data_IF_860987479680
#
_entry.id   IF_860987479680
#
_cell.length_a   1.000
_cell.length_b   1.000
_cell.length_c   1.000
_cell.angle_alpha   90.00
_cell.angle_beta   90.00
_cell.angle_gamma   90.00
#
_symmetry.space_group_name_H-M   'P 1'
#
loop_
_entity.id
_entity.type
_entity.pdbx_description
1 polymer ?
#
# COMPACT_ATOMS: atom_id res chain seq x y z
N UNK A 1 4.11 -34.19 -1.31
CA UNK A 1 5.00 -33.38 -0.77
C UNK A 1 4.57 -31.78 -0.89
N UNK A 2 4.20 -31.43 -2.40
CA UNK A 2 3.61 -30.09 -2.02
C UNK A 2 2.39 -30.09 -2.20
N UNK A 3 1.52 -30.97 -2.29
CA UNK A 3 0.01 -31.35 -1.68
C UNK A 3 -0.45 -31.03 -0.32
N UNK A 4 0.69 -31.72 0.27
CA UNK A 4 0.48 -31.63 1.95
C UNK A 4 1.24 -30.29 2.38
N UNK A 5 1.37 -29.76 1.58
CA UNK A 5 2.38 -28.63 1.85
C UNK A 5 1.21 -27.34 2.15
N UNK A 6 0.28 -27.71 0.68
CA UNK A 6 -1.06 -26.99 0.40
C UNK A 6 -2.29 -27.19 1.63
N UNK A 7 -2.46 -28.56 1.64
CA UNK A 7 -3.42 -29.02 2.51
C UNK A 7 -3.45 -28.48 4.20
N UNK A 8 -1.74 -28.34 4.85
CA UNK A 8 -1.39 -28.09 5.95
C UNK A 8 -1.44 -26.60 5.82
N UNK A 9 -1.56 -25.23 4.89
CA UNK A 9 -1.15 -24.23 4.61
C UNK A 9 -2.47 -23.84 4.49
N UNK A 10 -3.64 -24.53 3.63
CA UNK A 10 -5.33 -24.21 3.06
C UNK A 10 -5.89 -23.73 4.83
N UNK A 11 -5.76 -24.68 5.75
CA UNK A 11 -6.64 -24.36 6.96
C UNK A 11 -6.22 -24.01 8.60
N UNK A 12 -4.34 -23.65 8.12
CA UNK A 12 -3.82 -23.15 9.40
C UNK A 12 -3.35 -21.59 9.38
N UNK A 13 -2.95 -21.50 10.17
CA UNK A 13 -2.99 -19.70 10.36
C UNK A 13 -1.72 -19.11 9.96
N UNK A 14 -0.63 -20.46 9.30
CA UNK A 14 0.63 -20.11 8.85
C UNK A 14 0.28 -19.24 7.43
N UNK A 15 -0.84 -19.43 6.73
CA UNK A 15 -1.22 -18.80 5.37
C UNK A 15 -1.23 -17.25 5.54
N UNK A 16 -1.86 -16.85 7.15
CA UNK A 16 -1.97 -15.27 7.32
C UNK A 16 -0.16 -15.07 8.07
N UNK A 17 0.75 -15.68 8.51
CA UNK A 17 2.02 -15.04 8.88
C UNK A 17 2.55 -15.06 7.43
N UNK A 18 2.42 -15.86 6.31
CA UNK A 18 2.60 -16.06 4.71
C UNK A 18 2.24 -14.61 4.40
N UNK A 19 1.32 -14.61 4.33
CA UNK A 19 0.17 -13.29 3.64
C UNK A 19 0.68 -11.84 4.63
N UNK A 20 1.18 -11.72 5.81
CA UNK A 20 1.94 -10.47 6.08
C UNK A 20 2.99 -10.53 5.73
N UNK A 21 3.89 -11.53 5.92
CA UNK A 21 5.22 -11.81 5.53
C UNK A 21 5.34 -11.38 4.29
N UNK A 22 4.68 -11.71 3.16
CA UNK A 22 4.87 -11.30 1.71
C UNK A 22 4.26 -9.65 1.52
N UNK A 23 3.32 -9.39 2.27
CA UNK A 23 3.57 -8.33 2.18
C UNK A 23 3.94 -7.10 3.00
N UNK A 24 4.98 -7.58 3.60
CA UNK A 24 5.64 -6.44 4.59
C UNK A 24 7.37 -6.46 3.47
N UNK A 25 7.21 -7.78 2.93
CA UNK A 25 8.59 -7.90 1.61
C UNK A 25 8.85 -7.21 0.51
N UNK A 26 7.49 -6.86 0.18
CA UNK A 26 6.94 -6.63 -1.16
C UNK A 26 7.78 -4.84 -1.36
N UNK A 27 7.51 -4.10 -0.10
CA UNK A 27 8.08 -3.04 -0.42
C UNK A 27 9.83 -2.86 -0.73
N UNK A 28 10.21 -4.06 -0.17
CA UNK A 28 11.81 -3.80 -0.36
C UNK A 28 12.05 -4.37 -1.55
N UNK A 29 11.40 -5.38 -1.77
CA UNK A 29 11.49 -6.16 -3.37
C UNK A 29 10.14 -6.47 -3.97
N UNK A 30 9.91 -5.31 -4.72
CA UNK A 30 9.06 -5.20 -5.66
C UNK A 30 8.85 -6.35 -6.34
N UNK A 31 9.50 -7.23 -6.93
CA UNK A 31 9.52 -8.57 -7.32
C UNK A 31 8.34 -9.52 -6.82
N UNK A 32 8.24 -9.55 -5.41
CA UNK A 32 7.54 -10.56 -4.73
C UNK A 32 5.68 -9.86 -4.98
N UNK A 33 5.41 -11.13 -5.45
CA UNK A 33 3.87 -10.87 -5.95
C UNK A 33 2.70 -10.72 -4.64
N UNK A 34 2.86 -9.80 -3.97
CA UNK A 34 2.06 -9.31 -3.07
C UNK A 34 0.27 -9.45 -3.38
N UNK A 35 0.29 -8.52 -4.72
CA UNK A 35 -1.06 -8.25 -5.04
C UNK A 35 -1.73 -10.29 -5.25
N UNK A 36 -0.86 -10.88 -5.87
CA UNK A 36 -1.31 -12.04 -6.04
C UNK A 36 -1.64 -12.87 -4.92
N UNK A 37 -0.83 -12.98 -3.93
CA UNK A 37 -1.07 -13.56 -2.97
C UNK A 37 -2.30 -13.34 -2.22
N UNK A 38 -2.52 -11.87 -2.08
CA UNK A 38 -3.83 -11.33 -1.16
C UNK A 38 -4.89 -11.59 -2.19
N UNK A 39 -4.87 -11.75 -3.08
CA UNK A 39 -6.13 -12.25 -4.12
C UNK A 39 -6.73 -13.62 -3.96
N UNK A 40 -5.22 -14.34 -3.98
CA UNK A 40 -5.54 -15.91 -3.76
C UNK A 40 -5.96 -16.51 -2.70
N UNK A 41 -5.54 -15.42 -1.54
CA UNK A 41 -6.30 -15.55 -0.15
C UNK A 41 -7.59 -15.05 -0.28
N UNK A 42 -8.12 -14.26 -1.23
CA UNK A 42 -9.30 -13.52 -0.81
C UNK A 42 -10.41 -15.41 -1.85
N UNK A 43 -9.72 -15.54 -2.44
CA UNK A 43 -10.34 -16.88 -3.59
C UNK A 43 -10.46 -18.15 -2.43
N UNK A 44 -9.36 -18.23 -1.65
CA UNK A 44 -9.46 -19.28 -0.33
C UNK A 44 -10.72 -19.07 0.79
N UNK A 45 -10.74 -17.55 1.09
CA UNK A 45 -11.77 -17.12 1.78
C UNK A 45 -12.85 -17.54 1.44
N UNK A 46 -13.61 -17.39 0.45
CA UNK A 46 -14.56 -17.51 -0.52
C UNK A 46 -15.19 -18.90 -0.52
N UNK A 47 -14.09 -19.78 -0.72
CA UNK A 47 -14.33 -21.49 -0.56
C UNK A 47 -14.67 -21.37 1.29
N UNK A 48 -14.61 -20.42 2.37
CA UNK A 48 -14.63 -20.94 3.22
C UNK A 48 -12.83 -21.28 4.52
N UNK A 49 -12.51 -21.65 4.02
CA UNK A 49 -11.03 -21.80 4.40
C UNK A 49 -10.34 -20.92 4.98
N UNK A 50 -10.44 -19.87 4.81
CA UNK A 50 -10.04 -18.29 5.47
C UNK A 50 -10.99 -17.29 5.99
N UNK A 51 -10.90 -16.44 7.21
CA UNK A 51 -11.48 -15.68 7.52
C UNK A 51 -11.20 -14.25 6.56
N UNK A 52 -12.23 -13.64 5.67
CA UNK A 52 -11.63 -12.81 4.46
C UNK A 52 -11.45 -11.14 5.46
N UNK A 53 -11.87 -10.98 6.79
CA UNK A 53 -11.47 -10.31 7.38
C UNK A 53 -10.23 -10.24 7.94
N UNK A 54 -9.91 -11.28 8.04
CA UNK A 54 -8.17 -11.73 8.54
C UNK A 54 -7.51 -11.55 7.27
N UNK A 55 -7.57 -11.94 6.57
CA UNK A 55 -6.99 -11.84 5.27
C UNK A 55 -6.54 -9.81 4.76
N UNK A 56 -7.49 -9.26 4.92
CA UNK A 56 -7.43 -7.96 4.57
C UNK A 56 -6.89 -7.10 5.38
N UNK A 57 -6.93 -7.49 7.07
CA UNK A 57 -6.31 -6.72 8.23
C UNK A 57 -4.83 -7.53 7.89
N UNK A 58 -4.55 -8.56 8.02
CA UNK A 58 -3.01 -9.27 8.03
C UNK A 58 -2.15 -8.52 6.78
N UNK A 59 -2.68 -8.45 5.48
CA UNK A 59 -2.26 -8.17 4.21
C UNK A 59 -2.17 -7.05 4.91
N UNK A 60 -3.07 -5.93 4.92
CA UNK A 60 -3.00 -4.33 5.44
C UNK A 60 -1.63 -3.80 6.78
N UNK A 61 -1.72 -5.09 7.84
CA UNK A 61 -0.91 -4.84 8.56
C UNK A 61 1.10 -5.21 8.02
N UNK A 62 0.89 -5.84 7.37
CA UNK A 62 2.15 -6.35 6.56
C UNK A 62 2.67 -5.17 5.84
N UNK A 63 1.78 -4.55 4.95
CA UNK A 63 1.96 -3.32 4.03
C UNK A 63 2.49 -2.06 5.29
N UNK A 64 1.37 -1.78 5.83
CA UNK A 64 1.74 -0.86 6.88
C UNK A 64 3.32 -1.04 7.48
N UNK A 65 3.41 -2.27 7.85
CA UNK A 65 4.66 -2.37 8.22
C UNK A 65 5.95 -1.91 7.64
N UNK A 66 5.76 -2.73 6.12
CA UNK A 66 7.71 -2.44 5.11
C UNK A 66 7.44 -1.26 4.89
N UNK A 67 5.92 -0.44 4.72
CA UNK A 67 5.88 0.95 4.34
C UNK A 67 6.70 1.42 5.42
N UNK A 68 6.70 2.01 6.67
CA UNK A 68 6.86 2.52 7.93
C UNK A 68 8.74 1.36 7.97
N UNK A 69 9.16 0.60 8.19
CA UNK A 69 10.25 0.19 7.72
C UNK A 69 11.22 1.12 6.38
N UNK A 70 10.76 1.23 4.91
CA UNK A 70 10.91 1.83 4.29
C UNK A 70 11.43 3.36 4.53
N UNK A 71 9.83 3.65 4.96
CA UNK A 71 9.95 5.25 5.56
C UNK A 71 10.68 5.54 6.76
N UNK A 72 11.68 4.46 7.61
CA UNK A 72 12.68 4.97 8.68
C UNK A 72 13.88 4.80 7.92
N UNK A 73 14.58 3.98 7.21
CA UNK A 73 15.13 3.64 6.13
C UNK A 73 15.81 5.16 5.15
N UNK A 74 14.71 5.51 4.78
CA UNK A 74 14.70 7.03 4.31
C UNK A 74 15.36 7.97 5.26
N UNK A 75 14.07 8.04 6.10
CA UNK A 75 14.54 8.79 7.23
C UNK A 75 16.19 9.19 8.02
N UNK A 76 16.75 7.85 8.49
CA UNK A 76 17.84 7.92 9.06
C UNK A 76 19.31 7.60 7.91
N UNK A 77 18.90 6.87 6.41
CA UNK A 77 19.74 6.56 5.65
C UNK A 77 20.02 7.93 4.25
N UNK A 78 18.80 8.63 4.05
CA UNK A 78 18.25 9.86 3.38
C UNK A 78 19.37 10.55 2.89
N UNK A 79 19.99 10.83 4.17
CA UNK A 79 21.07 12.24 4.17
C UNK A 79 22.45 11.58 3.60
N UNK A 80 22.49 10.55 3.89
CA UNK A 80 23.65 9.57 3.43
C UNK A 80 23.52 9.32 1.44
N UNK A 81 22.28 8.98 1.61
CA UNK A 81 21.98 8.47 0.08
C UNK A 81 21.74 9.82 -0.90
N UNK A 82 21.27 10.70 -0.24
CA UNK A 82 21.22 12.45 -1.25
C UNK A 82 22.05 12.67 -1.63
N UNK A 83 23.25 12.50 -0.56
CA UNK A 83 24.71 13.24 -0.50
C UNK A 83 25.32 12.69 -1.35
N UNK A 84 25.04 11.33 -1.74
CA UNK A 84 26.03 10.38 -2.32
C UNK A 84 25.84 9.89 -3.80
N UNK A 85 24.46 10.47 -4.12
CA UNK A 85 23.89 10.07 -5.61
C UNK A 85 23.32 11.08 -6.35
N UNK A 86 22.73 12.04 -5.42
CA UNK A 86 22.02 13.14 -6.10
C UNK A 86 22.94 14.40 -5.84
N UNK A 87 23.93 14.50 -5.93
CA UNK A 87 25.19 15.64 -5.66
C UNK A 87 25.23 15.85 -7.54
N UNK A 88 25.68 17.88 -7.50
CA UNK A 88 25.62 17.96 -8.56
C UNK A 88 24.00 18.26 -9.37
N UNK A 89 24.27 18.04 -10.47
CA UNK A 89 22.78 18.73 -11.52
C UNK A 89 22.36 18.02 -11.25
N UNK A 90 21.77 17.10 -10.93
CA UNK A 90 20.23 15.76 -10.12
C UNK A 90 19.89 16.75 -8.93
N UNK A 91 20.14 17.49 -8.21
CA UNK A 91 19.35 18.42 -6.89
C UNK A 91 18.33 19.25 -7.50
N UNK A 92 18.09 19.28 -8.49
CA UNK A 92 16.58 19.72 -8.84
C UNK A 92 15.71 19.12 -9.42
N UNK A 93 15.84 17.88 -9.49
CA UNK A 93 15.32 16.51 -9.56
C UNK A 93 14.63 15.97 -7.93
N UNK A 94 15.93 16.47 -7.00
CA UNK A 94 15.20 16.37 -6.11
C UNK A 94 14.52 16.98 -5.14
N UNK A 95 15.05 18.68 -5.60
CA UNK A 95 13.90 19.66 -5.25
C UNK A 95 12.37 19.40 -5.69
N UNK A 96 12.22 19.08 -7.13
CA UNK A 96 10.89 18.66 -7.41
C UNK A 96 10.23 17.55 -6.61
N UNK A 97 10.90 16.37 -6.55
CA UNK A 97 10.52 15.25 -5.93
C UNK A 97 10.08 15.77 -4.37
N UNK A 98 10.69 16.76 -3.45
CA UNK A 98 10.46 17.58 -2.00
C UNK A 98 9.00 18.10 -2.56
N UNK A 99 9.06 18.76 -3.17
CA UNK A 99 7.93 19.85 -3.11
C UNK A 99 6.70 19.04 -3.93
N UNK A 100 6.53 18.30 -5.12
CA UNK A 100 5.45 17.15 -4.74
C UNK A 100 5.38 16.55 -3.64
N UNK A 101 5.89 15.90 -3.00
CA UNK A 101 5.89 15.13 -1.81
C UNK A 101 5.04 16.09 -0.43
N UNK A 102 5.61 16.99 -0.42
CA UNK A 102 5.19 18.35 0.44
C UNK A 102 3.88 19.09 0.10
N UNK A 103 3.85 18.99 -1.35
CA UNK A 103 2.36 19.96 -1.71
C UNK A 103 1.32 18.79 -1.83
N UNK A 104 1.71 17.47 -2.44
CA UNK A 104 1.56 16.19 -2.54
C UNK A 104 0.93 14.83 -1.62
N UNK A 105 2.05 14.66 -0.62
CA UNK A 105 2.48 13.89 -0.13
C UNK A 105 1.23 12.93 -0.03
N UNK A 106 0.11 13.19 0.16
CA UNK A 106 -0.84 11.99 0.91
C UNK A 106 -1.87 11.22 -0.65
N UNK A 107 -1.70 12.15 -1.28
CA UNK A 107 -2.02 11.57 -3.11
C UNK A 107 -1.31 11.07 -3.67
N UNK A 108 0.33 11.11 -3.46
CA UNK A 108 1.22 10.58 -4.29
C UNK A 108 1.48 9.03 -3.13
N UNK A 109 1.11 8.64 -1.91
CA UNK A 109 1.42 7.39 -1.02
C UNK A 109 0.42 7.10 -1.48
N UNK A 110 -0.99 6.62 -2.05
CA UNK A 110 -1.83 6.44 -2.48
C UNK A 110 -2.04 6.11 -4.07
N UNK A 111 -1.29 6.66 -5.12
CA UNK A 111 -1.00 6.83 -6.45
C UNK A 111 0.45 5.86 -6.35
N UNK A 112 1.37 5.94 -5.79
CA UNK A 112 2.65 4.68 -5.58
C UNK A 112 2.47 3.83 -5.74
N UNK A 113 1.29 3.55 -5.63
CA UNK A 113 1.16 1.58 -4.90
C UNK A 113 0.65 1.10 -5.97
N UNK A 114 0.18 1.60 -7.33
CA UNK A 114 -0.34 1.52 -8.72
C UNK A 114 0.63 2.01 -9.73
N UNK A 115 2.13 2.07 -9.12
CA UNK A 115 3.33 2.38 -10.25
C UNK A 115 4.20 1.19 -9.49
N UNK A 116 4.86 0.44 -10.83
CA UNK A 116 6.00 -0.41 -9.93
C UNK A 116 7.24 0.55 -9.42
N UNK A 117 7.51 0.22 -8.56
CA UNK A 117 8.56 0.62 -7.52
C UNK A 117 8.14 1.97 -6.71
N UNK A 118 6.83 2.44 -7.55
CA UNK A 118 6.82 4.02 -7.12
C UNK A 118 6.34 4.33 -5.58
N UNK A 119 6.05 2.94 -4.80
CA UNK A 119 5.42 2.79 -3.18
C UNK A 119 6.93 3.05 -2.52
N UNK A 120 7.74 2.16 -2.61
CA UNK A 120 9.05 2.24 -2.37
C UNK A 120 9.73 3.52 -2.68
N UNK A 121 9.51 3.76 -3.86
CA UNK A 121 10.68 5.14 -4.23
C UNK A 121 9.30 6.92 -2.75
N UNK A 122 8.33 6.91 -3.08
CA UNK A 122 7.45 7.71 -2.49
C UNK A 122 7.87 7.05 -0.99
N UNK A 123 7.49 6.17 -0.30
CA UNK A 123 7.66 5.90 1.17
C UNK A 123 8.84 6.07 1.38
N UNK A 124 10.26 5.92 0.83
CA UNK A 124 11.70 6.04 1.14
C UNK A 124 11.56 7.87 1.04
N UNK A 125 11.28 8.37 0.13
CA UNK A 125 11.05 9.63 -0.08
C UNK A 125 10.29 10.75 1.30
N UNK A 126 9.26 9.94 1.39
CA UNK A 126 8.91 10.35 2.79
C UNK A 126 9.54 10.70 3.98
N UNK A 127 10.58 9.36 4.30
CA UNK A 127 11.32 9.34 4.98
C UNK A 127 12.87 10.28 5.21
N UNK A 128 13.07 10.39 3.88
CA UNK A 128 14.19 11.18 3.47
C UNK A 128 13.88 12.42 3.43
N UNK A 129 12.73 13.44 3.26
CA UNK A 129 12.13 14.53 2.90
C UNK A 129 11.59 14.98 4.58
N UNK A 130 11.96 14.19 5.50
CA UNK A 130 11.52 14.55 7.13
C UNK A 130 10.12 14.87 6.78
N UNK A 131 9.18 14.16 6.03
CA UNK A 131 7.85 14.48 6.28
C UNK A 131 7.73 13.62 7.74
N UNK A 132 6.47 14.47 8.51
CA UNK A 132 5.75 13.79 9.75
C UNK A 132 5.64 12.76 10.06
N UNK A 133 5.57 11.51 10.47
CA UNK A 133 5.72 10.19 10.46
C UNK A 133 4.17 10.59 11.18
N UNK A 134 3.43 10.88 11.76
CA UNK A 134 1.73 11.04 11.94
C UNK A 134 1.12 11.10 10.79
N UNK A 135 1.81 12.03 9.96
CA UNK A 135 0.92 12.14 8.26
C UNK A 135 1.44 11.09 7.63
N UNK A 136 2.39 10.77 7.63
CA UNK A 136 2.71 9.53 6.21
C UNK A 136 1.87 8.20 7.32
N UNK A 137 2.19 7.94 8.12
CA UNK A 137 1.11 7.00 8.95
C UNK A 137 -0.26 6.70 8.38
N UNK A 138 -0.71 7.97 8.63
CA UNK A 138 -2.57 8.15 8.33
C UNK A 138 -2.67 7.78 6.58
N UNK A 139 -1.84 8.38 6.17
CA UNK A 139 -1.88 7.94 4.74
C UNK A 139 -1.86 6.58 3.95
N UNK A 140 -0.84 5.91 4.98
CA UNK A 140 -0.22 4.80 4.60
C UNK A 140 -1.37 3.20 4.94
N UNK A 141 -1.67 3.87 6.05
CA UNK A 141 -2.91 3.45 6.83
C UNK A 141 -3.91 3.11 5.79
N UNK A 142 -4.73 3.94 5.41
CA UNK A 142 -5.53 4.25 4.57
C UNK A 142 -5.56 3.59 3.29
N UNK A 143 -4.34 4.04 2.55
CA UNK A 143 -4.14 3.14 1.41
C UNK A 143 -4.16 1.87 1.59
N UNK A 144 -3.03 1.21 2.78
CA UNK A 144 -2.67 -0.22 3.48
C UNK A 144 -4.38 -0.63 3.10
N UNK A 145 -5.11 -0.38 3.53
CA UNK A 145 -6.32 -0.76 4.05
C UNK A 145 -7.29 -0.64 2.87
N UNK A 146 -7.17 0.68 1.76
CA UNK A 146 -8.02 -0.12 0.53
C UNK A 146 -7.49 -0.77 -0.20
N UNK A 147 -6.17 -1.13 -0.41
CA UNK A 147 -5.53 -2.20 -1.44
C UNK A 147 -5.38 -3.01 -0.66
N UNK A 148 -5.45 -3.78 0.65
CA UNK A 148 -5.89 -4.86 1.27
C UNK A 148 -7.15 -5.46 0.89
N UNK A 149 -8.24 -4.31 0.64
CA UNK A 149 -9.70 -4.65 1.26
C UNK A 149 -10.21 -5.01 -0.35
N UNK A 150 -9.65 -4.33 -1.26
CA UNK A 150 -10.01 -4.16 -2.67
C UNK A 150 -9.01 -5.73 -3.58
N UNK A 151 -7.97 -5.75 -3.57
CA UNK A 151 -7.36 -7.19 -3.68
C UNK A 151 -7.87 -8.53 -2.57
N UNK A 152 -8.35 -8.33 -1.38
CA UNK A 152 -8.90 -9.55 -0.76
C UNK A 152 -10.63 -9.45 -1.47
N UNK A 153 -11.31 -8.66 -1.72
CA UNK A 153 -12.37 -8.24 -2.42
C UNK A 153 -12.72 -8.97 -3.81
N UNK A 154 -11.82 -8.56 -4.18
CA UNK A 154 -11.24 -8.79 -6.18
C UNK A 154 -11.39 -10.31 -6.11
N UNK A 155 -10.04 -11.03 -5.37
CA UNK A 155 -10.35 -12.83 -5.21
C UNK A 155 -12.02 -13.19 -4.58
N UNK A 156 -12.06 -12.38 -3.39
CA UNK A 156 -13.20 -12.85 -3.02
C UNK A 156 -14.82 -13.15 -3.43
N UNK A 157 -14.80 -12.61 -4.34
CA UNK A 157 -16.17 -11.89 -5.39
C UNK A 157 -15.68 -12.67 -6.60
N UNK A 158 -14.37 -12.01 -7.38
CA UNK A 158 -14.20 -12.65 -8.46
C UNK A 158 -13.91 -13.67 -8.92
N UNK A 159 -13.41 -14.84 -7.71
CA UNK A 159 -13.06 -16.55 -8.07
C UNK A 159 -14.34 -16.97 -8.23
N UNK A 160 -15.92 -16.41 -7.85
CA UNK A 160 -17.04 -17.06 -8.06
C UNK A 160 -17.85 -16.07 -8.98
N UNK A 161 -18.00 -14.69 -9.32
CA UNK A 161 -18.77 -13.77 -9.60
C UNK A 161 -18.42 -13.17 -11.06
N UNK A 162 -16.90 -13.05 -11.22
CA UNK A 162 -16.13 -12.05 -12.48
C UNK A 162 -15.56 -13.16 -13.24
N UNK A 163 -15.53 -14.50 -13.06
CA UNK A 163 -14.89 -15.55 -14.02
C UNK A 163 -15.11 -15.32 -15.60
N UNK A 164 -16.80 -14.90 -15.83
CA UNK A 164 -17.13 -14.71 -17.32
C UNK A 164 -16.88 -12.91 -17.61
N UNK A 165 -17.02 -12.34 -16.79
CA UNK A 165 -16.38 -10.36 -17.04
C UNK A 165 -15.81 -9.92 -15.67
N UNK A 166 -14.16 -9.90 -15.94
CA UNK A 166 -13.06 -9.75 -15.17
C UNK A 166 -12.60 -8.24 -14.83
N UNK A 167 -13.33 -7.20 -16.10
CA UNK A 167 -13.61 -5.90 -16.41
C UNK A 167 -14.45 -5.47 -15.32
N UNK A 168 -15.59 -5.62 -15.15
CA UNK A 168 -16.16 -5.40 -14.07
C UNK A 168 -15.62 -5.52 -12.67
N UNK A 169 -15.11 -6.28 -11.59
CA UNK A 169 -13.87 -6.46 -10.79
C UNK A 169 -13.05 -5.32 -10.95
N UNK A 170 -12.42 -5.10 -12.15
CA UNK A 170 -11.68 -3.86 -11.43
C UNK A 170 -12.19 -2.66 -11.90
N UNK A 171 -13.50 -2.61 -12.60
CA UNK A 171 -14.49 -1.27 -12.19
C UNK A 171 -15.11 -0.66 -11.12
N UNK A 172 -15.04 -1.80 -10.15
CA UNK A 172 -15.37 -1.54 -8.88
C UNK A 172 -14.52 -0.73 -7.97
N UNK A 173 -13.38 -1.83 -8.14
CA UNK A 173 -12.03 -1.53 -7.37
C UNK A 173 -11.70 -0.48 -7.61
N UNK A 174 -11.29 0.01 -8.93
CA UNK A 174 -11.00 1.56 -9.41
C UNK A 174 -12.21 2.65 -8.24
N UNK A 175 -13.76 1.95 -8.74
CA UNK A 175 -14.47 2.95 -8.30
C UNK A 175 -14.46 3.14 -6.88
N UNK A 176 -13.93 2.44 -5.69
CA UNK A 176 -13.60 1.95 -4.15
C UNK A 176 -12.41 2.83 -3.65
N UNK A 177 -11.25 2.62 -4.97
CA UNK A 177 -10.12 3.10 -4.41
C UNK A 177 -10.20 5.18 -5.07
N UNK A 178 -10.53 4.88 -5.88
CA UNK A 178 -10.84 6.70 -6.33
C UNK A 178 -11.88 7.15 -5.62
N UNK A 179 -13.12 6.66 -4.78
CA UNK A 179 -13.56 7.10 -3.74
C UNK A 179 -12.97 7.40 -2.56
N UNK A 180 -12.51 6.75 -2.07
CA UNK A 180 -11.43 6.73 -0.64
C UNK A 180 -10.52 7.89 -0.95
N UNK A 181 -9.83 7.86 -1.92
CA UNK A 181 -8.94 9.25 -2.87
C UNK A 181 -9.70 10.25 -2.35
N UNK A 182 -10.35 10.55 -3.18
CA UNK A 182 -11.63 11.65 -2.76
C UNK A 182 -11.89 11.78 -1.85
N UNK A 183 -12.38 11.45 -0.52
CA UNK A 183 -12.97 11.55 0.54
C UNK A 183 -12.24 11.78 1.34
N UNK A 184 -10.80 11.00 1.68
CA UNK A 184 -9.77 12.08 2.02
C UNK A 184 -8.89 13.03 1.41
N UNK A 185 -9.32 13.52 0.32
CA UNK A 185 -8.84 14.50 -0.33
C UNK A 185 -9.63 16.19 0.05
N UNK A 186 -11.02 15.59 -0.26
CA UNK A 186 -11.85 16.42 0.38
C UNK A 186 -12.41 16.46 1.71
N UNK A 187 -12.03 15.81 2.75
CA UNK A 187 -11.58 15.90 3.94
C UNK A 187 -10.41 16.84 4.53
N UNK A 188 -8.93 16.73 3.31
CA UNK A 188 -8.05 17.36 3.80
C UNK A 188 -8.12 18.95 2.98
N UNK A 189 -9.15 18.96 1.97
CA UNK A 189 -9.41 20.29 1.67
C UNK A 189 -10.50 21.25 2.66
N UNK A 190 -11.55 20.74 3.19
CA UNK A 190 -12.29 21.07 4.15
C UNK A 190 -11.63 21.45 5.68
N UNK A 191 -10.81 20.56 5.89
CA UNK A 191 -9.92 21.07 7.20
C UNK A 191 -9.05 22.40 7.35
N UNK A 192 -8.22 22.30 5.73
CA UNK A 192 -7.51 23.28 5.33
C UNK A 192 -8.01 24.56 5.50
N UNK A 193 -9.50 24.56 4.64
CA UNK A 193 -10.56 25.65 4.64
C UNK A 193 -10.93 26.00 6.04
N UNK A 194 -11.54 25.33 7.01
CA UNK A 194 -11.66 25.25 8.46
C UNK A 194 -10.18 26.63 9.19
N UNK A 195 -9.19 26.39 8.89
CA UNK A 195 -7.59 26.80 9.97
C UNK A 195 -7.58 27.92 9.13
N UNK A 196 -7.48 27.91 8.07
CA UNK A 196 -7.57 29.26 7.05
C UNK A 196 -8.47 30.66 7.46
N UNK A 197 -9.76 29.53 8.00
CA UNK A 197 -10.97 30.72 8.85
C UNK A 197 -11.10 31.31 10.10
N UNK A 198 -10.02 30.56 10.61
CA UNK A 198 -9.80 31.25 12.21
C UNK A 198 -8.45 31.72 12.29
N UNK A 199 -8.13 32.18 11.89
CA UNK A 199 -6.92 33.34 11.56
C UNK A 199 -7.45 34.34 10.91
#
# INVERSE_FOLDING_TARGET
>A
MFESLIDNVSGSPWTYVFLFAIAALDVIFPLVPSEASVITAGVLAASGDLVLLLVIAVAAAGAILGDNVSYAIGRWGGHWVARRFFSGGRAHRLDWARRGLEERGGYLIVIGRFIPGGRTAITFGAGMFDMPWRRFIAFDVAAGLVWASYAALLGYFGGKTFADQPWKGLLVAFAIAFGVAAVVEAVRWYRRRRLAAAQ
#
